data_IF_332651118843
#
_entry.id   IF_332651118843
#
_cell.length_a   1.000
_cell.length_b   1.000
_cell.length_c   1.000
_cell.angle_alpha   90.00
_cell.angle_beta   90.00
_cell.angle_gamma   90.00
#
_symmetry.space_group_name_H-M   'P 1'
#
loop_
_entity.id
_entity.type
_entity.pdbx_description
1 polymer ?
#
# COMPACT_ATOMS: atom_id res chain seq x y z
N UNK A 1 -26.19 -12.43 4.94
CA UNK A 1 -25.07 -12.11 3.90
C UNK A 1 -24.27 -12.08 4.32
N UNK A 2 -23.83 -10.36 4.04
CA UNK A 2 -22.44 -9.91 4.30
C UNK A 2 -21.62 -10.51 5.67
N UNK A 3 -22.07 -10.39 6.71
CA UNK A 3 -21.90 -10.81 7.69
C UNK A 3 -21.18 -12.22 7.89
N UNK A 4 -21.79 -13.61 7.15
CA UNK A 4 -21.04 -14.55 6.66
C UNK A 4 -20.00 -14.55 5.85
N UNK A 5 -20.15 -14.23 4.59
CA UNK A 5 -18.55 -13.26 3.54
C UNK A 5 -17.54 -13.52 4.09
N UNK A 6 -17.94 -12.28 5.48
CA UNK A 6 -16.36 -12.06 6.54
C UNK A 6 -16.26 -12.99 7.07
N UNK A 7 -17.12 -13.77 7.88
CA UNK A 7 -16.71 -14.79 8.35
C UNK A 7 -16.02 -16.06 7.87
N UNK A 8 -16.20 -16.36 6.48
CA UNK A 8 -15.69 -17.14 5.95
C UNK A 8 -14.17 -17.05 5.08
N UNK A 9 -14.37 -15.31 5.07
CA UNK A 9 -12.98 -15.04 4.53
C UNK A 9 -12.55 -15.01 5.43
N UNK A 10 -12.64 -14.72 7.16
CA UNK A 10 -11.57 -14.70 7.53
C UNK A 10 -11.48 -15.78 8.63
N UNK A 11 -12.13 -16.82 8.34
CA UNK A 11 -12.19 -18.43 8.87
C UNK A 11 -10.53 -18.64 9.10
N UNK A 12 -10.37 -19.05 10.61
CA UNK A 12 -9.16 -19.85 10.98
C UNK A 12 -8.92 -21.07 10.16
N UNK A 13 -9.71 -21.36 9.37
CA UNK A 13 -9.24 -23.11 9.14
C UNK A 13 -8.68 -22.45 7.84
N UNK A 14 -8.45 -21.27 7.23
CA UNK A 14 -7.72 -21.13 6.15
C UNK A 14 -6.55 -21.08 6.13
N UNK A 15 -6.01 -21.32 5.27
CA UNK A 15 -4.11 -22.16 4.86
C UNK A 15 -3.82 -20.63 4.83
N UNK A 16 -4.81 -19.65 3.98
CA UNK A 16 -3.94 -18.26 3.45
C UNK A 16 -4.53 -17.45 2.96
N UNK A 17 -4.96 -16.27 2.92
CA UNK A 17 -6.10 -15.59 2.58
C UNK A 17 -6.73 -16.02 1.16
N UNK A 18 -7.95 -15.79 1.38
CA UNK A 18 -8.92 -16.35 0.12
C UNK A 18 -9.01 -14.26 -0.47
N UNK A 19 -8.28 -14.12 -1.37
CA UNK A 19 -8.59 -13.20 -2.33
C UNK A 19 -9.82 -13.23 -3.14
N UNK A 20 -10.29 -14.44 -2.98
CA UNK A 20 -11.99 -14.26 -3.95
C UNK A 20 -13.34 -14.01 -3.70
N UNK A 21 -13.00 -14.36 -2.43
CA UNK A 21 -13.81 -13.65 -0.91
C UNK A 21 -13.47 -12.47 -0.75
N UNK A 22 -11.99 -11.74 -0.49
CA UNK A 22 -11.92 -10.42 -0.39
C UNK A 22 -12.57 -9.53 -1.27
N UNK A 23 -12.30 -9.97 -2.45
CA UNK A 23 -12.66 -9.36 -3.53
C UNK A 23 -14.15 -8.82 -3.56
N UNK A 24 -14.91 -10.33 -3.65
CA UNK A 24 -16.43 -10.68 -3.68
C UNK A 24 -17.30 -9.07 -2.49
N UNK A 25 -16.81 -9.23 -1.37
CA UNK A 25 -16.88 -8.69 -0.57
C UNK A 25 -16.41 -6.97 -0.87
N UNK A 26 -15.40 -6.60 -1.09
CA UNK A 26 -15.29 -5.12 -1.49
C UNK A 26 -16.23 -4.58 -2.78
N UNK A 27 -16.79 -5.49 -3.51
CA UNK A 27 -17.54 -5.34 -5.19
C UNK A 27 -18.33 -4.58 -4.28
N UNK A 28 -19.13 -5.63 -3.03
CA UNK A 28 -20.37 -5.86 -2.37
C UNK A 28 -20.31 -4.47 -1.81
N UNK A 29 -19.87 -3.73 -1.44
CA UNK A 29 -19.34 -2.74 -0.22
C UNK A 29 -19.70 -1.31 -1.22
N UNK A 30 -18.80 -1.81 -2.85
CA UNK A 30 -18.54 -0.77 -3.74
C UNK A 30 -20.03 -0.47 -4.54
N UNK A 31 -20.97 -1.72 -4.46
CA UNK A 31 -22.25 -1.49 -5.22
C UNK A 31 -23.41 -1.17 -4.25
N UNK A 32 -23.27 -1.54 -3.15
CA UNK A 32 -23.73 -1.42 -1.98
C UNK A 32 -23.28 -0.30 -0.62
N UNK A 33 -22.92 0.89 -0.63
CA UNK A 33 -22.06 1.45 0.17
C UNK A 33 -23.12 1.13 1.86
N UNK A 34 -24.26 0.65 2.08
CA UNK A 34 -25.18 0.72 3.34
C UNK A 34 -24.52 -0.45 3.76
N UNK A 35 -23.97 -1.44 2.92
CA UNK A 35 -23.50 -2.95 3.66
C UNK A 35 -22.40 -2.94 4.27
N UNK A 36 -21.42 -1.14 4.32
CA UNK A 36 -20.36 -1.08 5.14
C UNK A 36 -20.27 -1.37 6.74
N UNK A 37 -21.52 -1.12 6.97
CA UNK A 37 -21.53 -1.16 8.45
C UNK A 37 -22.16 -2.47 9.06
N UNK A 38 -22.40 -3.68 8.22
CA UNK A 38 -22.71 -4.88 8.73
C UNK A 38 -21.11 -6.02 8.54
N UNK A 39 -20.34 -5.52 7.32
CA UNK A 39 -19.17 -5.72 7.12
C UNK A 39 -17.98 -5.53 8.06
N UNK A 40 -18.41 -4.31 8.54
CA UNK A 40 -17.28 -3.63 9.60
C UNK A 40 -17.28 -4.30 11.16
N UNK A 41 -18.69 -4.51 11.22
CA UNK A 41 -19.03 -4.91 12.64
C UNK A 41 -18.88 -6.66 12.59
N UNK A 42 -19.05 -7.33 11.19
CA UNK A 42 -18.07 -8.19 11.13
C UNK A 42 -16.84 -8.43 11.21
N UNK A 43 -16.12 -7.59 10.64
CA UNK A 43 -14.63 -7.65 10.73
C UNK A 43 -14.18 -7.29 12.13
N UNK A 44 -14.70 -6.17 13.02
CA UNK A 44 -14.59 -5.60 14.50
C UNK A 44 -14.83 -7.03 15.34
N UNK A 45 -15.62 -8.44 15.01
CA UNK A 45 -15.72 -9.29 16.38
C UNK A 45 -14.50 -10.08 15.24
N UNK A 46 -14.61 -10.14 14.66
CA UNK A 46 -13.21 -11.56 14.09
C UNK A 46 -11.68 -10.85 14.28
N UNK A 47 -11.49 -9.26 14.56
CA UNK A 47 -10.52 -8.87 15.24
C UNK A 47 -10.48 -9.58 17.05
N UNK A 48 -11.37 -8.84 17.36
CA UNK A 48 -11.55 -9.24 18.88
C UNK A 48 -11.77 -10.98 19.20
N UNK A 49 -11.51 -11.73 18.27
CA UNK A 49 -11.25 -13.09 18.90
C UNK A 49 -10.22 -13.36 19.18
N UNK A 50 -10.17 -14.84 19.68
CA UNK A 50 -9.07 -15.47 20.20
C UNK A 50 -8.28 -15.99 19.10
N UNK A 51 -8.53 -15.99 17.71
CA UNK A 51 -7.37 -16.74 16.61
C UNK A 51 -6.89 -15.71 16.05
N UNK A 52 -5.41 -15.76 15.95
CA UNK A 52 -4.15 -15.18 15.00
C UNK A 52 -4.60 -15.09 14.06
N UNK A 53 -4.16 -16.42 13.17
CA UNK A 53 -5.51 -16.50 12.06
C UNK A 53 -6.49 -15.41 11.33
N UNK A 54 -7.97 -15.95 12.19
CA UNK A 54 -8.79 -14.83 12.03
C UNK A 54 -8.70 -13.48 12.58
N UNK A 55 -7.76 -13.24 13.14
CA UNK A 55 -7.67 -11.52 13.27
C UNK A 55 -6.44 -11.09 12.30
N UNK A 56 -5.33 -12.37 11.67
CA UNK A 56 -4.40 -11.43 11.21
C UNK A 56 -5.64 -11.01 9.56
N UNK A 57 -6.51 -12.60 9.08
CA UNK A 57 -6.71 -11.91 7.91
C UNK A 57 -8.43 -11.26 8.04
N UNK A 58 -8.63 -10.70 8.70
CA UNK A 58 -9.56 -9.52 9.15
C UNK A 58 -8.98 -8.40 9.52
N UNK A 59 -7.66 -7.97 9.76
CA UNK A 59 -7.07 -7.04 9.30
C UNK A 59 -6.74 -6.56 7.97
N UNK A 60 -6.43 -7.71 7.10
CA UNK A 60 -5.91 -7.79 5.37
C UNK A 60 -6.78 -7.54 5.18
N UNK A 61 -8.37 -7.66 5.50
CA UNK A 61 -9.55 -7.44 4.62
C UNK A 61 -10.08 -6.21 5.17
N UNK A 62 -9.72 -5.64 6.07
CA UNK A 62 -10.01 -4.53 6.66
C UNK A 62 -9.51 -3.40 6.04
N UNK A 63 -7.70 -3.70 5.47
CA UNK A 63 -6.54 -2.69 4.58
C UNK A 63 -7.31 -2.99 3.17
N UNK A 64 -7.36 -4.07 2.89
CA UNK A 64 -8.41 -4.36 1.50
C UNK A 64 -9.43 -3.22 1.40
N UNK A 65 -10.20 -2.90 2.29
CA UNK A 65 -11.51 -2.56 2.08
C UNK A 65 -11.64 -0.78 2.32
N UNK A 66 -10.70 -0.17 3.36
CA UNK A 66 -10.36 0.99 3.18
C UNK A 66 -9.82 1.23 1.65
N UNK A 67 -8.68 0.54 1.60
CA UNK A 67 -8.25 0.93 0.16
C UNK A 67 -9.11 1.19 -1.00
N UNK A 68 -9.95 0.12 -1.76
CA UNK A 68 -10.39 0.25 -2.40
C UNK A 68 -12.28 0.58 -2.42
N UNK A 69 -13.00 0.59 -0.96
CA UNK A 69 -14.18 1.12 -1.30
C UNK A 69 -14.71 2.38 -0.34
N UNK A 70 -13.15 3.37 -0.18
CA UNK A 70 -13.11 5.00 0.45
C UNK A 70 -13.71 5.04 1.51
N UNK A 71 -14.41 6.56 1.37
CA UNK A 71 -15.01 6.97 2.67
C UNK A 71 -16.18 6.25 3.66
N UNK A 72 -17.50 5.51 2.82
CA UNK A 72 -18.38 4.70 3.46
C UNK A 72 -17.73 3.57 4.76
N UNK A 73 -16.55 3.45 4.10
CA UNK A 73 -15.68 2.33 4.81
C UNK A 73 -14.94 3.08 6.09
N UNK A 74 -14.41 4.15 6.28
CA UNK A 74 -14.06 4.84 7.16
C UNK A 74 -14.70 5.36 7.67
N UNK A 75 -15.88 6.17 7.51
CA UNK A 75 -16.82 6.29 8.36
C UNK A 75 -17.28 5.23 9.34
N UNK A 76 -17.42 3.94 9.11
CA UNK A 76 -18.29 3.03 9.74
C UNK A 76 -16.64 2.17 10.79
N UNK A 77 -15.36 2.28 10.28
CA UNK A 77 -14.03 1.96 11.30
C UNK A 77 -14.54 3.43 12.26
N UNK A 78 -14.58 4.06 12.35
CA UNK A 78 -14.81 4.97 13.00
C UNK A 78 -16.12 5.21 14.24
N UNK A 79 -17.01 4.84 13.75
CA UNK A 79 -18.29 4.77 13.98
C UNK A 79 -18.20 3.55 15.07
N UNK A 80 -18.11 2.66 14.36
CA UNK A 80 -18.31 1.38 15.37
C UNK A 80 -17.18 1.30 16.43
N UNK A 81 -15.99 2.34 16.39
CA UNK A 81 -15.28 2.11 17.88
C UNK A 81 -13.91 1.23 17.80
N UNK A 82 -13.58 0.84 15.78
CA UNK A 82 -12.43 0.01 15.47
C UNK A 82 -11.20 0.31 15.98
N UNK A 83 -10.83 1.59 15.86
CA UNK A 83 -9.45 2.18 16.00
C UNK A 83 -9.05 2.12 17.67
N UNK A 84 -9.57 2.17 18.68
CA UNK A 84 -9.31 2.27 20.28
C UNK A 84 -8.92 0.42 20.38
N UNK A 85 -9.54 -0.21 19.69
CA UNK A 85 -9.47 -1.57 19.19
C UNK A 85 -8.33 -1.80 18.86
N UNK A 86 -7.93 -1.48 17.90
CA UNK A 86 -6.62 -1.95 17.08
C UNK A 86 -5.31 -1.13 17.69
N UNK A 87 -5.34 0.22 18.35
CA UNK A 87 -4.37 0.30 19.59
C UNK A 87 -4.48 -0.57 20.43
N UNK A 88 -4.94 -0.92 20.93
CA UNK A 88 -5.60 -1.89 22.76
C UNK A 88 -4.16 -3.12 21.89
N UNK A 89 -5.07 -3.52 20.92
CA UNK A 89 -4.08 -4.95 20.48
C UNK A 89 -2.60 -4.72 20.37
N UNK A 90 -2.45 -3.57 19.26
CA UNK A 90 -0.71 -3.69 19.51
C UNK A 90 0.13 -2.89 20.78
N UNK A 91 -0.73 -2.56 21.67
CA UNK A 91 0.13 -1.92 22.82
C UNK A 91 -0.15 -3.59 24.06
N UNK A 92 -0.60 -4.22 23.47
CA UNK A 92 -0.80 -5.94 23.94
C UNK A 92 0.18 -6.13 23.75
N UNK A 93 1.05 -7.34 24.20
CA UNK A 93 1.99 -8.30 23.99
C UNK A 93 1.39 -9.43 23.14
N UNK A 94 0.87 -9.21 22.65
CA UNK A 94 -0.26 -10.21 21.34
C UNK A 94 1.20 -10.43 20.48
N UNK A 95 0.73 -10.98 19.31
CA UNK A 95 2.07 -11.89 18.52
C UNK A 95 2.24 -10.72 17.14
N UNK A 96 3.71 -10.76 16.80
CA UNK A 96 4.28 -9.63 16.10
C UNK A 96 3.82 -9.74 14.99
N UNK A 97 2.84 -10.71 13.96
CA UNK A 97 2.43 -10.48 12.86
C UNK A 97 0.87 -9.49 12.80
N UNK A 98 -0.06 -9.67 13.99
CA UNK A 98 -1.00 -9.07 14.01
C UNK A 98 -0.75 -7.80 14.33
N UNK A 99 0.02 -7.34 15.32
CA UNK A 99 0.65 -6.18 15.41
C UNK A 99 1.14 -5.27 14.50
N UNK A 100 2.22 -5.76 13.94
CA UNK A 100 3.08 -5.17 13.16
C UNK A 100 2.11 -4.77 11.76
N UNK A 101 0.88 -5.84 11.51
CA UNK A 101 0.53 -5.16 10.49
C UNK A 101 -0.87 -3.99 10.72
N UNK A 102 -1.42 -4.15 12.04
CA UNK A 102 -1.96 -3.01 12.75
C UNK A 102 -1.32 -1.77 12.74
N UNK A 103 -0.20 -1.76 12.67
CA UNK A 103 0.76 -0.91 13.12
C UNK A 103 0.75 -0.10 11.65
N UNK A 104 1.19 -0.94 10.61
CA UNK A 104 1.11 -0.49 9.48
C UNK A 104 0.46 -0.15 8.55
N UNK A 105 -0.99 -0.67 8.96
CA UNK A 105 -2.02 -0.10 8.26
C UNK A 105 -2.89 0.90 8.70
N UNK A 106 -2.51 1.56 10.47
CA UNK A 106 -2.60 2.61 10.70
C UNK A 106 -1.63 3.83 10.49
N UNK A 107 -0.26 3.94 9.97
CA UNK A 107 0.39 4.27 9.51
C UNK A 107 0.23 5.03 8.21
N UNK A 108 -0.28 4.03 7.22
CA UNK A 108 -0.36 4.27 6.07
C UNK A 108 -1.51 5.19 5.64
N UNK A 109 -2.33 4.32 6.92
CA UNK A 109 -3.90 4.84 6.93
C UNK A 109 -3.96 6.64 7.12
N UNK A 110 -2.65 6.59 8.30
CA UNK A 110 -2.61 8.45 8.49
C UNK A 110 -2.05 8.97 7.54
N UNK A 111 -1.28 8.37 6.98
CA UNK A 111 -0.53 9.46 6.31
C UNK A 111 -1.24 9.74 4.58
N UNK A 112 -1.92 8.43 4.25
CA UNK A 112 -2.87 8.99 2.98
C UNK A 112 -4.15 9.79 2.88
N UNK A 113 -4.43 9.92 4.31
CA UNK A 113 -5.81 10.51 4.43
C UNK A 113 -5.09 12.11 4.95
N UNK A 114 -4.09 12.48 5.29
CA UNK A 114 -3.34 13.95 5.77
C UNK A 114 -3.36 13.76 6.87
N UNK A 115 -3.26 13.18 7.56
CA UNK A 115 -2.54 12.87 8.95
C UNK A 115 -3.68 13.52 10.01
N UNK A 116 -2.85 14.50 11.05
CA UNK A 116 -3.77 15.43 12.13
C UNK A 116 -4.91 16.39 11.46
N UNK A 117 -4.50 17.19 9.98
CA UNK A 117 -5.58 18.08 9.58
C UNK A 117 -6.48 17.42 8.66
N UNK A 118 -6.21 15.98 8.49
CA UNK A 118 -7.05 14.78 7.50
C UNK A 118 -8.63 14.96 7.83
N UNK A 119 -9.33 14.12 6.93
CA UNK A 119 -10.48 14.27 6.78
C UNK A 119 -11.02 13.26 7.71
N UNK A 120 -9.85 12.57 8.36
CA UNK A 120 -10.46 11.75 9.54
C UNK A 120 -9.34 11.81 10.45
N UNK A 121 -9.18 12.46 11.08
CA UNK A 121 -7.91 12.66 11.90
C UNK A 121 -7.68 11.46 13.23
N UNK A 122 -8.81 10.85 13.43
CA UNK A 122 -8.54 9.81 14.21
C UNK A 122 -7.53 8.86 14.01
N UNK A 123 -7.54 8.51 12.78
CA UNK A 123 -5.98 7.42 12.23
C UNK A 123 -5.07 7.83 12.41
N UNK A 124 -4.96 9.28 12.87
CA UNK A 124 -3.39 9.70 12.87
C UNK A 124 -3.48 10.00 14.79
N UNK A 125 -4.51 10.35 15.25
CA UNK A 125 -4.73 10.18 16.73
C UNK A 125 -4.14 8.46 17.12
N UNK A 126 -4.81 7.34 16.97
CA UNK A 126 -4.64 6.10 16.47
C UNK A 126 -3.50 6.03 16.45
N UNK A 127 -2.62 5.85 15.42
CA UNK A 127 -1.34 6.08 15.28
C UNK A 127 -0.26 6.74 15.95
N UNK A 128 -0.60 8.11 16.74
CA UNK A 128 0.01 9.09 17.23
C UNK A 128 0.26 8.12 18.93
N UNK A 129 -1.01 7.41 19.44
CA UNK A 129 -1.16 7.30 20.45
C UNK A 129 -0.31 5.76 20.89
N UNK A 130 0.05 4.99 19.51
CA UNK A 130 1.23 3.72 19.55
C UNK A 130 2.87 4.50 19.76
N UNK A 131 2.64 5.09 18.66
CA UNK A 131 4.11 6.08 18.25
C UNK A 131 4.42 6.67 20.08
N UNK A 132 3.87 7.76 20.74
CA UNK A 132 3.98 8.18 21.86
C UNK A 132 4.51 7.12 22.96
N UNK A 133 3.22 5.70 22.95
CA UNK A 133 3.63 4.63 23.68
C UNK A 133 5.12 3.97 23.23
N UNK A 134 6.15 4.39 22.58
CA UNK A 134 7.14 3.61 22.46
C UNK A 134 7.47 2.42 21.51
N UNK A 135 6.32 1.94 20.83
CA UNK A 135 5.80 0.89 19.81
C UNK A 135 6.76 1.72 18.71
N UNK A 136 7.64 0.53 18.34
CA UNK A 136 8.70 0.64 17.03
C UNK A 136 8.48 -0.41 16.47
N UNK A 137 8.24 -0.34 14.85
CA UNK A 137 8.42 -1.58 14.19
C UNK A 137 9.07 -1.19 13.15
N UNK A 138 10.46 -2.29 12.77
CA UNK A 138 11.33 -1.87 11.74
C UNK A 138 11.00 -1.94 10.26
N UNK A 139 10.07 -0.59 9.75
CA UNK A 139 9.27 -0.67 8.66
C UNK A 139 10.30 -0.29 7.50
N UNK A 140 11.35 -1.42 6.75
CA UNK A 140 11.24 -1.09 5.26
C UNK A 140 11.25 -3.03 5.09
N UNK A 141 10.49 -2.46 3.71
CA UNK A 141 10.19 -3.84 2.81
C UNK A 141 11.98 -3.93 2.76
N UNK A 142 12.56 -5.09 2.61
CA UNK A 142 13.75 -5.29 1.80
C UNK A 142 13.25 -5.09 0.41
N UNK A 143 12.72 -4.16 -0.40
CA UNK A 143 13.32 -4.21 -1.87
C UNK A 143 14.32 -4.35 -2.07
N UNK A 144 15.09 -5.60 -2.52
CA UNK A 144 16.16 -5.80 -2.74
C UNK A 144 16.24 -5.50 -4.38
N UNK A 145 16.50 -4.37 -4.17
CA UNK A 145 16.81 -3.82 -5.49
C UNK A 145 17.80 -4.68 -5.99
N UNK A 146 17.53 -5.37 -6.76
CA UNK A 146 18.27 -6.10 -7.63
C UNK A 146 19.25 -5.53 -8.54
N UNK A 147 20.46 -4.42 -8.00
CA UNK A 147 21.02 -3.84 -8.77
C UNK A 147 21.70 -4.23 -9.87
N UNK A 148 20.83 -4.68 -11.54
CA UNK A 148 20.85 -4.97 -12.62
C UNK A 148 22.23 -4.23 -12.46
N UNK A 149 23.38 -4.80 -12.42
CA UNK A 149 24.77 -4.38 -13.30
C UNK A 149 24.56 -4.27 -14.72
N UNK A 150 24.56 -3.09 -15.37
CA UNK A 150 24.54 -3.33 -16.99
C UNK A 150 25.81 -3.82 -16.79
N UNK A 151 26.28 -4.58 -17.81
CA UNK A 151 27.49 -4.78 -18.20
C UNK A 151 28.27 -4.17 -19.36
N UNK A 152 29.39 -3.16 -19.02
CA UNK A 152 29.98 -2.45 -19.55
C UNK A 152 30.45 -2.96 -21.14
N UNK A 153 30.08 -2.25 -22.05
CA UNK A 153 30.58 -2.96 -23.61
C UNK A 153 31.64 -3.07 -23.59
N UNK A 154 32.09 -4.39 -23.92
CA UNK A 154 33.40 -4.89 -24.15
C UNK A 154 33.98 -4.20 -25.64
N UNK A 155 35.17 -2.79 -25.55
CA UNK A 155 35.55 -2.29 -26.62
C UNK A 155 36.06 -3.59 -27.65
N UNK A 156 35.33 -2.90 -28.91
CA UNK A 156 35.75 -4.52 -29.96
C UNK A 156 37.45 -3.28 -30.53
N UNK A 157 38.11 -4.01 -30.67
CA UNK A 157 39.41 -3.75 -30.96
C UNK A 157 39.16 -3.74 -32.76
N UNK A 158 39.45 -2.86 -33.37
CA UNK A 158 39.66 -2.36 -34.81
C UNK A 158 40.90 -3.15 -35.40
N UNK A 159 41.45 -3.43 -36.43
CA UNK A 159 42.45 -4.41 -37.35
C UNK A 159 43.04 -3.12 -37.72
N UNK A 160 44.73 -3.05 -37.72
CA UNK A 160 45.09 -2.17 -38.19
C UNK A 160 45.83 -2.21 -39.59
N UNK A 161 45.73 -1.21 -40.14
CA UNK A 161 46.60 -0.67 -41.47
C UNK A 161 47.10 0.77 -41.80
N UNK A 162 48.19 0.84 -41.85
CA UNK A 162 49.22 1.66 -41.90
C UNK A 162 48.70 3.21 -43.67
N UNK A 163 49.09 4.31 -42.48
CA UNK A 163 50.02 5.17 -43.18
C UNK A 163 49.30 6.03 -44.20
N UNK A 164 48.85 7.16 -44.19
CA UNK A 164 49.61 8.38 -44.94
C UNK A 164 48.82 9.65 -45.08
N UNK A 165 49.13 10.79 -44.40
CA UNK A 165 49.24 11.83 -44.80
C UNK A 165 48.33 13.01 -45.67
N UNK A 166 48.59 14.24 -44.62
CA UNK A 166 47.70 15.79 -45.53
C UNK A 166 45.72 15.41 -45.85
N UNK A 167 45.84 16.80 -45.37
CA UNK A 167 46.13 18.43 -45.24
C UNK A 167 44.87 19.35 -45.27
N UNK A 168 45.09 20.16 -44.33
CA UNK A 168 44.22 21.28 -44.27
C UNK A 168 42.74 21.74 -45.21
N UNK A 169 41.90 22.43 -44.45
CA UNK A 169 40.56 23.83 -44.52
C UNK A 169 39.24 23.72 -45.95
N UNK A 170 38.57 23.53 -45.08
CA UNK A 170 37.35 24.37 -45.93
C UNK A 170 35.99 24.03 -45.56
N UNK A 171 35.86 25.30 -44.89
CA UNK A 171 33.97 26.15 -45.06
C UNK A 171 32.90 25.58 -44.94
N UNK A 172 32.08 25.80 -44.12
CA UNK A 172 30.86 26.14 -44.13
C UNK A 172 29.72 25.13 -45.09
N UNK A 173 28.40 24.27 -44.64
CA UNK A 173 26.85 24.88 -45.21
C UNK A 173 26.29 24.25 -43.97
N UNK A 174 25.14 24.55 -43.83
CA UNK A 174 23.76 24.87 -43.10
C UNK A 174 22.86 23.25 -43.42
N UNK A 175 22.20 22.72 -41.95
CA UNK A 175 20.82 22.19 -42.19
C UNK A 175 19.86 22.19 -41.22
N UNK A 176 19.25 23.14 -40.60
CA UNK A 176 18.10 23.52 -39.92
C UNK A 176 17.54 21.89 -39.04
N UNK A 177 17.15 21.56 -38.07
CA UNK A 177 16.22 20.91 -37.31
C UNK A 177 15.56 22.09 -36.47
N UNK A 178 13.81 22.22 -36.57
CA UNK A 178 13.08 22.60 -36.21
C UNK A 178 12.74 21.95 -34.58
N UNK A 179 12.67 23.20 -33.83
CA UNK A 179 12.09 23.01 -32.27
C UNK A 179 10.78 22.75 -32.36
N UNK A 180 9.72 21.49 -32.12
CA UNK A 180 8.28 21.83 -31.56
C UNK A 180 8.31 21.65 -29.85
N UNK A 181 7.38 21.94 -29.21
CA UNK A 181 7.21 22.39 -28.05
C UNK A 181 6.13 21.85 -27.18
N UNK A 182 6.56 21.02 -26.04
CA UNK A 182 5.35 21.28 -24.94
C UNK A 182 3.73 20.84 -24.63
N UNK A 183 4.26 19.29 -24.50
CA UNK A 183 2.29 18.81 -24.72
C UNK A 183 2.23 19.14 -22.47
N UNK A 184 1.94 19.76 -22.06
CA UNK A 184 1.32 19.68 -20.94
C UNK A 184 0.09 19.29 -20.61
N UNK A 185 -0.63 19.44 -19.87
CA UNK A 185 -1.87 18.31 -19.65
C UNK A 185 -1.99 16.54 -19.73
N UNK A 186 -1.96 16.02 -18.77
CA UNK A 186 -2.84 15.07 -18.39
C UNK A 186 -3.19 14.98 -16.60
N UNK A 187 -4.51 15.31 -16.52
CA UNK A 187 -5.09 15.17 -15.02
C UNK A 187 -4.30 16.06 -13.62
N UNK A 188 -5.39 17.24 -13.30
CA UNK A 188 -5.86 17.73 -12.03
C UNK A 188 -7.12 17.29 -11.63
#
# INVERSE_FOLDING_TARGET
MASEMVKAATSEKLKEMDWAKNIEICELVAQDPGKAKDVIKSIKKCIGSRSKNAQLYAVMLLEMLMNNCGEPIHKQVIDNGLLPILVKIVKKKTELPVREKIFLLLDATQTSLGGAKGKFPQYYEAYYELVSAGVKFSNRPNVVITQVHNPVPETITEPNKDNLSSRSNGVQQEANVQLVSDTRYLWG
#
